data_IF_781278279560
#
_entry.id   IF_781278279560
#
_cell.length_a   1.000
_cell.length_b   1.000
_cell.length_c   1.000
_cell.angle_alpha   90.00
_cell.angle_beta   90.00
_cell.angle_gamma   90.00
#
_symmetry.space_group_name_H-M   'P 1'
#
loop_
_entity.id
_entity.type
_entity.pdbx_description
1 polymer ?
#
# COMPACT_ATOMS: atom_id res chain seq x y z
N UNK A 1 -8.87 27.57 13.64
CA UNK A 1 -8.25 26.87 12.85
C UNK A 1 -8.83 25.45 13.29
N UNK A 2 -10.19 25.24 14.03
CA UNK A 2 -10.86 23.89 14.54
C UNK A 2 -12.02 23.74 13.19
N UNK A 3 -12.12 24.24 12.35
CA UNK A 3 -13.11 24.40 11.04
C UNK A 3 -13.08 23.14 10.70
N UNK A 4 -12.06 21.91 10.03
CA UNK A 4 -12.56 20.85 9.51
C UNK A 4 -12.86 20.04 10.12
N UNK A 5 -11.95 19.88 11.69
CA UNK A 5 -12.48 18.94 12.65
C UNK A 5 -14.07 18.91 13.32
N UNK A 6 -14.40 19.61 13.27
CA UNK A 6 -15.47 20.88 14.00
C UNK A 6 -16.79 20.19 13.12
N UNK A 7 -16.55 20.53 11.75
CA UNK A 7 -17.62 20.58 10.78
C UNK A 7 -17.29 19.00 10.48
N UNK A 8 -16.57 18.10 10.43
CA UNK A 8 -16.51 16.78 9.87
C UNK A 8 -17.72 16.20 11.13
N UNK A 9 -17.07 16.60 12.71
CA UNK A 9 -17.33 16.02 13.59
C UNK A 9 -19.51 16.13 13.73
N UNK A 10 -19.54 17.63 13.52
CA UNK A 10 -20.92 17.90 13.56
C UNK A 10 -21.24 17.35 12.44
N UNK A 11 -21.32 16.92 11.09
CA UNK A 11 -22.01 16.39 10.22
C UNK A 11 -21.97 14.90 10.33
N UNK A 12 -21.24 14.40 10.52
CA UNK A 12 -20.92 12.66 10.69
C UNK A 12 -21.42 12.29 11.60
N UNK A 13 -20.75 12.77 12.80
CA UNK A 13 -20.70 12.47 14.61
C UNK A 13 -19.29 11.86 14.26
N UNK A 14 -18.08 12.21 15.61
CA UNK A 14 -17.28 12.19 15.41
C UNK A 14 -16.86 10.33 15.39
N UNK A 15 -17.50 9.56 16.03
CA UNK A 15 -17.41 8.45 15.89
C UNK A 15 -17.53 7.69 14.48
N UNK A 16 -18.13 8.00 13.69
CA UNK A 16 -18.61 7.85 12.04
C UNK A 16 -17.49 8.17 11.11
N UNK A 17 -17.03 9.68 11.46
CA UNK A 17 -16.25 10.36 10.41
C UNK A 17 -14.85 9.72 10.67
N UNK A 18 -14.41 9.46 12.19
CA UNK A 18 -13.60 8.49 12.45
C UNK A 18 -13.14 7.10 11.54
N UNK A 19 -14.38 6.56 11.47
CA UNK A 19 -14.34 4.86 11.04
C UNK A 19 -14.30 4.99 9.77
N UNK A 20 -14.52 6.25 8.99
CA UNK A 20 -14.83 6.47 7.27
C UNK A 20 -13.53 6.91 7.58
N UNK A 21 -12.88 7.77 7.61
CA UNK A 21 -11.50 8.74 7.72
C UNK A 21 -10.44 7.63 7.53
N UNK A 22 -10.58 6.42 8.88
CA UNK A 22 -9.53 5.51 8.87
C UNK A 22 -9.92 4.70 7.50
N UNK A 23 -10.73 4.57 6.68
CA UNK A 23 -11.26 3.73 5.15
C UNK A 23 -10.18 4.26 4.26
N UNK A 24 -10.25 5.59 4.67
CA UNK A 24 -9.83 6.86 3.25
C UNK A 24 -7.97 6.00 3.08
N UNK A 25 -7.55 6.28 1.73
CA UNK A 25 -6.08 5.60 1.68
C UNK A 25 -5.36 6.73 2.55
N UNK A 26 -5.40 8.08 2.19
CA UNK A 26 -4.61 9.08 2.39
C UNK A 26 -4.91 9.52 4.17
N UNK A 27 -6.26 9.46 4.62
CA UNK A 27 -5.94 9.30 6.25
C UNK A 27 -5.51 8.21 6.80
N UNK A 28 -6.16 6.85 6.62
CA UNK A 28 -5.79 5.63 6.96
C UNK A 28 -5.91 5.36 8.75
N UNK A 29 -5.80 4.73 9.71
CA UNK A 29 -5.18 4.40 10.82
C UNK A 29 -4.69 5.95 11.34
N UNK A 30 -3.75 5.83 10.86
CA UNK A 30 -2.76 6.95 11.57
C UNK A 30 -3.50 8.48 11.38
N UNK A 31 -3.96 9.29 10.50
CA UNK A 31 -4.54 10.03 10.55
C UNK A 31 -5.76 10.19 11.17
N UNK A 32 -6.72 9.13 11.21
CA UNK A 32 -7.82 8.89 11.80
C UNK A 32 -7.35 8.97 12.96
N UNK A 33 -6.93 8.34 13.93
CA UNK A 33 -6.39 8.61 15.35
C UNK A 33 -5.71 9.61 15.71
N UNK A 34 -5.29 10.42 14.86
CA UNK A 34 -5.07 11.93 15.09
C UNK A 34 -6.49 12.76 15.09
N UNK A 35 -6.92 12.55 14.29
CA UNK A 35 -8.26 13.30 14.07
C UNK A 35 -9.41 12.72 15.51
N UNK A 36 -9.26 11.82 15.82
CA UNK A 36 -10.59 11.35 16.73
C UNK A 36 -9.87 11.62 18.17
N UNK A 37 -8.56 12.41 18.03
CA UNK A 37 -7.93 12.57 19.25
C UNK A 37 -8.00 14.36 19.68
N UNK A 38 -8.20 14.33 18.38
CA UNK A 38 -8.33 15.79 17.94
C UNK A 38 -9.82 16.56 18.50
N UNK A 39 -10.93 15.81 18.23
CA UNK A 39 -12.09 15.72 18.57
C UNK A 39 -12.81 15.29 19.47
N UNK A 40 -11.32 14.84 20.31
CA UNK A 40 -12.20 14.86 21.58
C UNK A 40 -12.37 13.58 21.72
N UNK A 41 -12.31 12.52 21.16
CA UNK A 41 -12.40 10.73 21.57
C UNK A 41 -11.67 10.30 22.83
N UNK A 42 -11.81 9.72 23.53
CA UNK A 42 -10.32 9.00 24.21
C UNK A 42 -10.07 8.15 23.96
N UNK A 43 -8.61 7.75 24.05
CA UNK A 43 -7.77 7.01 23.83
C UNK A 43 -8.25 5.39 23.21
N UNK A 44 -8.85 4.55 23.89
CA UNK A 44 -9.59 3.30 23.19
C UNK A 44 -10.46 3.64 22.12
N UNK A 45 -11.18 4.74 22.74
CA UNK A 45 -12.59 4.78 21.41
C UNK A 45 -11.98 5.32 19.97
N UNK A 46 -11.02 5.90 19.92
CA UNK A 46 -10.16 6.87 18.76
C UNK A 46 -9.26 5.68 18.25
N UNK A 47 -8.64 5.03 19.07
CA UNK A 47 -7.96 3.49 18.73
C UNK A 47 -8.52 2.57 18.12
N UNK A 48 -9.77 2.08 18.61
CA UNK A 48 -10.51 0.61 18.41
C UNK A 48 -11.27 1.05 16.64
N UNK A 49 -12.28 2.28 17.24
CA UNK A 49 -13.07 2.96 15.88
C UNK A 49 -12.18 3.01 14.97
N UNK A 50 -11.03 3.75 14.87
CA UNK A 50 -9.78 3.56 13.93
C UNK A 50 -9.57 2.47 13.18
N UNK A 51 -8.72 1.90 14.41
CA UNK A 51 -8.52 0.24 13.76
C UNK A 51 -9.24 -0.97 13.07
N UNK A 52 -10.56 -0.80 13.89
CA UNK A 52 -11.73 -1.30 12.70
C UNK A 52 -12.15 -0.66 11.39
N UNK A 53 -12.16 0.70 10.87
CA UNK A 53 -12.31 1.25 9.80
C UNK A 53 -10.90 0.55 9.26
N UNK A 54 -10.15 1.07 9.20
CA UNK A 54 -8.90 0.64 8.88
C UNK A 54 -8.82 -0.96 8.37
N UNK A 55 -9.11 -1.41 9.26
CA UNK A 55 -9.02 -3.52 8.93
C UNK A 55 -10.23 -3.51 7.74
N UNK A 56 -11.22 -3.23 8.23
CA UNK A 56 -12.80 -2.88 7.27
C UNK A 56 -12.04 -3.48 5.61
N UNK A 57 -11.23 -2.49 5.67
CA UNK A 57 -10.82 -1.73 4.27
C UNK A 57 -9.95 -2.80 3.30
N UNK A 58 -9.66 -3.92 4.28
CA UNK A 58 -8.83 -5.24 3.75
C UNK A 58 -9.76 -6.12 2.99
N UNK A 59 -10.72 -6.57 3.23
CA UNK A 59 -11.35 -6.73 2.89
C UNK A 59 -12.19 -6.42 1.57
N UNK A 60 -12.42 -5.20 1.68
CA UNK A 60 -13.14 -4.75 0.11
C UNK A 60 -11.90 -4.56 -0.53
N UNK A 61 -10.63 -4.34 -0.44
CA UNK A 61 -9.31 -4.49 -0.95
C UNK A 61 -8.83 -5.69 -1.89
N UNK A 62 -8.87 -6.70 -1.16
CA UNK A 62 -8.15 -7.77 -1.21
C UNK A 62 -8.92 -8.97 -2.31
N UNK A 63 -10.48 -8.77 -1.95
CA UNK A 63 -11.79 -8.75 -3.22
C UNK A 63 -11.56 -8.17 -4.32
N UNK A 64 -11.51 -7.14 -4.31
CA UNK A 64 -11.15 -6.06 -5.60
C UNK A 64 -9.75 -5.98 -6.32
N UNK A 65 -8.79 -6.73 -5.26
CA UNK A 65 -7.20 -6.11 -6.17
C UNK A 65 -7.13 -7.72 -7.47
N UNK A 66 -7.38 -8.58 -6.98
CA UNK A 66 -7.86 -10.18 -7.92
C UNK A 66 -8.26 -9.87 -8.98
N UNK A 67 -9.58 -9.56 -9.10
CA UNK A 67 -10.23 -9.43 -10.39
C UNK A 67 -9.35 -8.18 -11.47
N UNK A 68 -9.02 -6.76 -10.13
CA UNK A 68 -8.59 -5.66 -10.77
C UNK A 68 -6.93 -6.04 -11.29
N UNK A 69 -6.28 -7.01 -11.05
CA UNK A 69 -5.37 -7.28 -11.64
C UNK A 69 -5.27 -8.10 -12.67
N UNK A 70 -6.24 -9.47 -12.74
CA UNK A 70 -6.23 -9.85 -13.72
C UNK A 70 -7.08 -9.17 -15.04
N UNK A 71 -7.92 -7.75 -14.77
CA UNK A 71 -8.28 -6.87 -15.68
C UNK A 71 -7.08 -5.78 -16.24
N UNK A 72 -6.42 -5.41 -15.90
CA UNK A 72 -5.30 -4.46 -16.01
C UNK A 72 -4.36 -5.83 -16.53
N UNK A 73 -4.00 -6.71 -16.63
CA UNK A 73 -3.54 -7.93 -17.74
C UNK A 73 -4.10 -7.87 -19.15
N UNK A 74 -5.25 -7.36 -19.19
CA UNK A 74 -6.08 -7.27 -20.84
C UNK A 74 -5.46 -6.54 -21.00
N UNK A 75 -5.18 -4.82 -20.53
CA UNK A 75 -5.11 -3.49 -21.10
C UNK A 75 -3.73 -4.21 -22.05
N UNK A 76 -3.98 -3.72 -23.40
CA UNK A 76 -2.75 -3.79 -24.02
C UNK A 76 -1.57 -2.77 -23.54
N UNK A 77 -1.49 -1.65 -23.14
CA UNK A 77 -0.77 -0.35 -23.07
C UNK A 77 0.30 -1.11 -21.79
N UNK A 78 -0.61 -1.78 -20.65
CA UNK A 78 0.10 -2.51 -19.59
C UNK A 78 0.79 -4.22 -20.00
N UNK A 79 0.58 -4.39 -21.53
CA UNK A 79 1.01 -5.92 -21.66
C UNK A 79 2.26 -5.62 -21.65
N UNK A 80 3.15 -4.78 -22.06
CA UNK A 80 4.67 -4.66 -21.47
C UNK A 80 5.12 -5.10 -19.92
N UNK A 81 4.22 -3.74 -19.17
CA UNK A 81 4.70 -4.44 -17.94
C UNK A 81 4.36 -5.55 -17.27
N UNK A 82 2.78 -5.94 -17.38
CA UNK A 82 2.79 -7.12 -16.57
C UNK A 82 3.96 -8.16 -17.31
N UNK A 83 3.79 -8.27 -18.95
CA UNK A 83 5.24 -9.20 -19.14
C UNK A 83 6.19 -8.78 -18.74
N UNK A 84 6.88 -7.11 -18.24
CA UNK A 84 8.01 -7.19 -17.74
C UNK A 84 8.34 -8.11 -16.64
N UNK A 85 7.45 -7.96 -15.53
CA UNK A 85 6.91 -8.50 -14.15
C UNK A 85 6.87 -9.63 -13.98
N UNK A 86 5.91 -10.40 -14.75
CA UNK A 86 6.16 -11.88 -14.87
C UNK A 86 7.26 -12.30 -15.64
N UNK A 87 7.70 -11.79 -15.98
CA UNK A 87 9.30 -12.53 -16.56
C UNK A 87 10.03 -11.91 -15.46
N UNK A 88 10.26 -10.75 -15.10
CA UNK A 88 10.90 -10.94 -13.73
C UNK A 88 10.76 -11.92 -12.25
N UNK A 89 9.11 -11.85 -12.57
CA UNK A 89 8.96 -13.27 -11.38
C UNK A 89 9.07 -14.22 -11.93
N UNK A 90 8.65 -14.60 -12.84
CA UNK A 90 9.04 -15.98 -13.44
C UNK A 90 10.32 -16.58 -13.95
N UNK A 91 11.76 -15.29 -13.73
CA UNK A 91 12.63 -15.64 -14.32
C UNK A 91 13.33 -16.35 -12.81
N UNK A 92 13.09 -15.26 -11.93
CA UNK A 92 13.80 -15.13 -10.78
C UNK A 92 12.63 -16.68 -9.85
N UNK A 93 11.55 -17.20 -10.18
CA UNK A 93 10.91 -18.35 -9.92
C UNK A 93 11.60 -19.60 -11.00
N UNK A 94 11.74 -19.46 -11.98
CA UNK A 94 12.47 -20.46 -12.92
C UNK A 94 13.69 -20.28 -12.87
N UNK A 95 14.70 -19.57 -12.15
CA UNK A 95 16.07 -19.30 -12.06
C UNK A 95 16.11 -20.15 -10.88
N UNK A 96 15.57 -19.67 -9.48
CA UNK A 96 15.59 -20.34 -8.13
C UNK A 96 14.81 -21.90 -8.52
N UNK A 97 14.29 -22.13 -9.81
CA UNK A 97 13.32 -23.89 -9.40
C UNK A 97 14.82 -24.43 -10.08
N UNK A 98 15.23 -23.54 -10.99
CA UNK A 98 16.93 -24.68 -12.00
C UNK A 98 17.81 -25.13 -11.01
N UNK A 99 17.93 -23.73 -10.56
CA UNK A 99 18.98 -23.29 -9.13
C UNK A 99 18.60 -24.84 -7.97
N UNK A 100 17.44 -24.81 -7.70
CA UNK A 100 17.12 -26.13 -7.12
C UNK A 100 17.21 -27.47 -7.33
N UNK A 101 16.55 -27.48 -8.82
CA UNK A 101 16.54 -28.84 -10.08
C UNK A 101 18.29 -29.45 -10.35
N UNK A 102 19.18 -28.86 -9.44
CA UNK A 102 20.48 -29.04 -9.67
C UNK A 102 21.07 -29.59 -8.62
N UNK A 103 20.11 -29.51 -6.81
CA UNK A 103 20.16 -30.14 -5.63
C UNK A 103 19.11 -30.32 -5.24
N UNK A 104 17.65 -30.94 -6.00
CA UNK A 104 16.46 -31.42 -5.00
C UNK A 104 16.66 -33.27 -5.24
N UNK A 105 17.03 -33.63 -3.82
CA UNK A 105 16.26 -34.00 -3.55
C UNK A 105 15.29 -33.47 -2.82
N UNK A 106 14.07 -34.18 -3.52
CA UNK A 106 12.24 -34.48 -3.19
C UNK A 106 12.04 -33.28 -2.23
N UNK A 107 11.01 -31.89 -2.66
CA UNK A 107 10.04 -31.51 -1.33
C UNK A 107 10.34 -31.15 -0.24
N UNK A 108 11.31 -30.82 0.16
CA UNK A 108 10.70 -30.57 1.92
C UNK A 108 9.49 -29.26 1.68
N UNK A 109 8.50 -29.60 2.69
CA UNK A 109 7.60 -29.42 3.07
C UNK A 109 8.21 -28.38 3.94
N UNK A 110 9.03 -28.22 4.78
CA UNK A 110 9.52 -27.23 5.69
C UNK A 110 10.05 -25.74 4.83
N UNK A 111 10.74 -25.65 3.59
CA UNK A 111 11.70 -24.95 2.85
C UNK A 111 10.43 -23.80 2.07
N UNK A 112 8.83 -24.70 2.09
CA UNK A 112 7.80 -23.42 1.23
C UNK A 112 6.89 -23.03 2.60
N UNK A 113 6.92 -23.97 3.56
CA UNK A 113 6.16 -23.10 5.09
C UNK A 113 7.42 -22.03 5.50
N UNK A 114 8.93 -22.30 5.68
CA UNK A 114 9.56 -20.89 5.64
C UNK A 114 9.22 -19.76 4.39
N UNK A 115 9.66 -19.83 3.92
CA UNK A 115 8.91 -18.80 2.61
C UNK A 115 7.51 -18.04 3.00
N UNK A 116 6.30 -18.77 3.39
CA UNK A 116 5.49 -18.13 3.44
C UNK A 116 5.39 -17.49 4.52
N UNK A 117 6.32 -18.06 5.60
CA UNK A 117 6.13 -17.56 6.86
C UNK A 117 6.98 -15.81 6.68
N UNK A 118 7.66 -15.88 5.81
CA UNK A 118 8.74 -15.01 5.95
C UNK A 118 7.94 -14.06 5.38
N UNK A 119 6.69 -14.12 3.82
CA UNK A 119 6.35 -13.52 2.94
C UNK A 119 5.04 -12.91 4.02
N UNK A 120 4.80 -13.34 5.04
CA UNK A 120 3.82 -12.82 6.09
C UNK A 120 4.45 -12.07 6.77
N UNK A 121 5.29 -12.60 7.57
CA UNK A 121 6.19 -11.44 8.51
C UNK A 121 6.73 -10.51 7.66
N UNK A 122 7.00 -10.32 6.31
CA UNK A 122 7.26 -8.87 5.79
C UNK A 122 6.19 -8.12 5.86
N UNK A 123 4.73 -8.71 5.31
CA UNK A 123 3.75 -7.82 5.37
C UNK A 123 3.69 -7.22 6.46
N UNK A 124 3.59 -7.75 7.65
CA UNK A 124 3.84 -7.60 9.17
C UNK A 124 4.23 -6.66 9.47
N UNK A 125 5.23 -6.55 9.27
CA UNK A 125 6.16 -5.75 9.89
C UNK A 125 6.09 -4.26 8.86
N UNK A 126 6.06 -4.58 7.35
CA UNK A 126 5.74 -3.07 6.78
C UNK A 126 4.39 -2.32 7.33
N UNK A 127 3.50 -3.15 7.26
CA UNK A 127 2.23 -2.44 7.80
C UNK A 127 2.35 -1.81 9.83
N UNK A 128 3.48 -2.44 10.29
CA UNK A 128 3.50 -2.16 11.80
C UNK A 128 4.40 -1.06 11.48
N UNK A 129 4.90 -0.43 10.39
CA UNK A 129 5.94 0.86 10.42
C UNK A 129 4.77 1.89 10.21
N UNK A 130 4.86 3.25 11.49
CA UNK A 130 3.49 4.12 11.21
C UNK A 130 3.87 5.25 10.48
N UNK A 131 4.55 4.92 9.16
CA UNK A 131 4.93 5.50 8.09
C UNK A 131 3.69 5.45 7.45
N UNK A 132 3.55 6.89 6.30
CA UNK A 132 2.42 7.15 5.45
C UNK A 132 2.69 6.08 4.32
N UNK A 133 1.70 5.97 3.64
CA UNK A 133 1.97 4.55 2.39
C UNK A 133 2.08 3.32 3.37
N UNK A 134 2.45 2.85 4.57
CA UNK A 134 3.05 1.63 5.26
C UNK A 134 1.74 0.91 6.00
N UNK A 135 0.46 1.06 5.36
CA UNK A 135 -0.83 1.00 5.89
C UNK A 135 -1.50 -0.45 5.33
N UNK A 136 -2.50 -0.70 5.69
CA UNK A 136 -4.21 -1.70 5.43
C UNK A 136 -4.00 -1.72 3.85
N UNK A 137 -3.85 -0.54 3.61
CA UNK A 137 -4.08 -0.41 1.45
C UNK A 137 -2.88 -0.78 1.17
N UNK A 138 -2.02 -0.45 1.13
CA UNK A 138 -0.45 -0.78 0.35
C UNK A 138 0.00 -2.33 1.00
N UNK A 139 0.00 -2.59 2.29
CA UNK A 139 -0.11 -3.85 2.49
C UNK A 139 -0.86 -5.03 2.51
N UNK A 140 -2.22 -4.79 2.04
CA UNK A 140 -2.91 -5.30 1.38
C UNK A 140 -2.53 -5.45 -0.20
N UNK A 141 -2.48 -4.85 -0.80
CA UNK A 141 -2.22 -4.44 -2.20
C UNK A 141 -0.51 -5.67 -1.95
N UNK A 142 0.36 -5.24 -1.06
CA UNK A 142 1.55 -6.14 -1.37
C UNK A 142 1.27 -7.84 -1.06
N UNK A 143 0.30 -8.31 -0.37
CA UNK A 143 -0.01 -9.32 0.22
C UNK A 143 -1.03 -9.82 -0.80
N UNK A 144 -1.29 -9.12 -1.34
CA UNK A 144 -2.49 -9.96 -2.78
C UNK A 144 -1.36 -9.92 -4.19
N UNK A 145 -0.10 -9.17 -4.34
CA UNK A 145 0.86 -9.08 -5.59
C UNK A 145 1.54 -10.41 -5.07
N UNK A 146 1.81 -10.82 -3.95
CA UNK A 146 3.13 -12.18 -3.67
C UNK A 146 2.21 -13.21 -3.58
N UNK A 147 0.46 -13.26 -4.11
CA UNK A 147 0.16 -14.02 -3.78
C UNK A 147 -0.21 -14.65 -2.33
N UNK A 148 -0.16 -14.11 -1.63
CA UNK A 148 -0.45 -14.77 -0.06
C UNK A 148 -1.79 -14.90 0.39
N UNK A 149 -2.15 -16.25 0.94
CA UNK A 149 -3.42 -16.62 0.90
C UNK A 149 -3.89 -16.03 2.15
N UNK A 150 -5.67 -15.78 1.88
CA UNK A 150 -6.20 -14.98 2.40
C UNK A 150 -6.24 -14.45 4.34
N UNK A 151 -6.22 -15.59 4.75
CA UNK A 151 -6.09 -15.42 6.38
C UNK A 151 -4.98 -15.14 6.45
N UNK A 152 -3.85 -15.55 5.73
CA UNK A 152 -2.06 -14.81 6.31
C UNK A 152 -1.91 -13.85 6.20
N UNK A 153 -2.67 -13.12 4.93
CA UNK A 153 -2.61 -12.06 4.28
C UNK A 153 -3.59 -11.28 5.36
N UNK A 154 -4.61 -11.80 6.08
CA UNK A 154 -5.34 -10.83 6.69
C UNK A 154 -4.92 -10.48 7.94
N UNK A 155 -4.10 -11.72 8.86
CA UNK A 155 -3.79 -11.66 10.08
C UNK A 155 -2.42 -10.95 9.92
N UNK A 156 -1.44 -11.35 9.06
CA UNK A 156 -0.35 -10.32 8.64
C UNK A 156 -0.53 -8.89 8.88
N UNK A 157 -1.53 -8.09 7.78
CA UNK A 157 -1.92 -6.69 7.74
C UNK A 157 -2.93 -6.58 9.44
N UNK A 158 -3.61 -7.43 9.66
CA UNK A 158 -4.56 -6.79 10.71
C UNK A 158 -3.21 -6.69 12.17
N UNK A 159 -2.24 -7.70 12.68
CA UNK A 159 -1.79 -7.60 13.44
C UNK A 159 -0.39 -6.51 13.07
N UNK A 160 0.40 -5.97 12.02
CA UNK A 160 0.44 -5.25 11.83
C UNK A 160 0.09 -3.58 11.81
N UNK A 161 -1.74 -3.92 11.10
CA UNK A 161 -2.21 -2.58 11.62
C UNK A 161 -2.61 -2.39 13.42
N UNK A 162 -2.11 -3.40 13.88
CA UNK A 162 -2.77 -3.36 15.56
C UNK A 162 -1.41 -2.68 15.96
N UNK A 163 -0.30 -2.85 15.85
CA UNK A 163 1.35 -2.25 16.02
C UNK A 163 1.57 -0.78 15.90
N UNK A 164 0.84 -0.67 14.78
CA UNK A 164 0.91 1.05 13.88
C UNK A 164 0.01 1.97 14.83
N UNK A 165 -1.05 0.91 15.07
CA UNK A 165 -2.39 2.03 15.88
C UNK A 165 -1.90 1.94 17.15
N UNK A 166 -1.07 1.15 17.47
CA UNK A 166 -0.74 1.56 19.54
C UNK A 166 0.32 2.35 19.09
N UNK A 167 1.30 2.35 18.31
CA UNK A 167 2.48 3.60 18.45
C UNK A 167 1.77 5.09 18.00
N UNK A 168 0.91 4.61 16.89
CA UNK A 168 0.22 6.12 16.88
C UNK A 168 -0.36 7.01 18.10
N UNK A 169 -1.30 6.18 19.00
CA UNK A 169 -1.86 6.33 19.27
C UNK A 169 -1.27 7.03 20.75
N UNK A 170 -0.55 6.06 21.13
CA UNK A 170 0.71 6.56 22.18
C UNK A 170 0.99 7.95 21.78
N UNK A 171 1.67 8.25 20.71
CA UNK A 171 2.06 9.61 20.06
C UNK A 171 1.20 10.70 19.71
N UNK A 172 -0.24 10.25 19.70
CA UNK A 172 -1.31 11.27 19.61
C UNK A 172 -1.37 11.70 20.64
N UNK A 173 -1.45 11.02 22.36
CA UNK A 173 -1.18 11.33 23.32
C UNK A 173 0.03 12.28 23.67
N UNK A 174 0.91 11.87 23.94
CA UNK A 174 2.01 12.78 24.19
C UNK A 174 2.40 14.65 23.25
N UNK A 175 1.88 14.40 22.00
CA UNK A 175 1.67 15.41 21.36
C UNK A 175 -0.14 15.82 20.69
N UNK A 176 -0.64 15.84 22.07
CA UNK A 176 -1.87 16.41 21.62
C UNK A 176 -1.81 18.04 21.51
N UNK A 177 -1.65 18.94 21.97
CA UNK A 177 -1.23 20.07 21.88
C UNK A 177 -1.15 20.14 19.92
N UNK A 178 -0.34 19.58 19.49
CA UNK A 178 0.38 20.18 18.44
C UNK A 178 -0.36 18.99 16.76
N UNK A 179 -1.32 18.33 17.79
CA UNK A 179 -2.17 16.97 16.49
C UNK A 179 -2.26 18.07 15.35
N UNK A 180 -2.95 18.98 15.39
CA UNK A 180 -3.76 19.76 14.72
C UNK A 180 -2.43 19.84 13.06
N UNK A 181 -1.34 20.32 13.73
CA UNK A 181 0.04 20.66 12.68
C UNK A 181 0.75 19.11 12.54
N UNK A 182 0.56 18.42 13.07
CA UNK A 182 0.47 17.11 12.78
C UNK A 182 0.22 16.86 11.73
N UNK A 183 -0.83 16.91 11.79
CA UNK A 183 -2.12 16.11 10.45
C UNK A 183 -2.12 17.15 9.56
N UNK A 184 -2.14 17.97 9.87
CA UNK A 184 -1.93 19.23 8.42
C UNK A 184 -0.17 18.87 7.45
N UNK A 185 0.38 18.45 8.49
CA UNK A 185 1.93 18.78 7.83
C UNK A 185 1.94 17.06 7.22
N UNK A 186 1.31 15.89 7.61
CA UNK A 186 1.21 14.68 7.29
C UNK A 186 0.17 14.72 5.25
N UNK A 187 -0.65 15.49 5.85
CA UNK A 187 -1.36 15.47 4.70
C UNK A 187 -0.43 16.29 3.39
N UNK A 188 0.26 17.43 3.62
CA UNK A 188 1.19 18.15 3.02
C UNK A 188 2.20 17.61 2.16
N UNK A 189 2.85 16.34 3.61
CA UNK A 189 4.41 15.56 2.70
C UNK A 189 3.28 14.37 2.35
N UNK A 190 2.13 13.63 2.29
CA UNK A 190 1.05 12.91 1.28
C UNK A 190 1.03 13.23 0.23
N UNK A 191 0.57 14.90 -0.07
CA UNK A 191 0.26 15.43 -1.41
C UNK A 191 1.78 15.52 -2.18
N UNK A 192 2.71 16.52 -1.39
CA UNK A 192 3.81 16.64 -1.92
C UNK A 192 4.28 15.35 -2.83
N UNK A 193 4.59 14.14 -1.64
CA UNK A 193 4.81 12.65 -2.61
C UNK A 193 4.10 12.42 -3.62
N UNK A 194 2.78 12.61 -3.42
CA UNK A 194 1.40 12.17 -4.96
C UNK A 194 2.18 12.90 -5.88
N UNK A 195 2.34 14.36 -5.72
CA UNK A 195 2.36 15.27 -6.96
C UNK A 195 3.62 14.72 -7.57
N UNK A 196 5.09 14.96 -6.98
CA UNK A 196 6.06 14.21 -6.96
C UNK A 196 6.06 12.90 -7.86
N UNK A 197 5.50 11.67 -7.28
CA UNK A 197 5.28 10.37 -8.11
C UNK A 197 4.42 10.70 -9.57
N UNK A 198 3.51 11.29 -9.45
CA UNK A 198 3.15 12.51 -10.80
C UNK A 198 3.97 12.79 -12.07
N UNK A 199 4.12 13.50 -11.30
CA UNK A 199 5.80 14.32 -12.48
C UNK A 199 6.85 13.34 -12.95
N UNK A 200 6.96 12.22 -11.93
CA UNK A 200 8.07 11.22 -12.38
C UNK A 200 7.59 9.91 -13.55
N UNK A 201 6.03 10.00 -13.23
CA UNK A 201 5.53 8.64 -14.12
C UNK A 201 5.65 9.85 -15.60
N UNK A 202 5.16 11.20 -15.47
CA UNK A 202 4.61 11.44 -16.68
C UNK A 202 5.77 11.86 -17.58
N UNK A 203 7.32 12.10 -16.89
CA UNK A 203 8.75 12.41 -17.52
C UNK A 203 9.23 11.16 -17.74
N UNK A 204 9.01 10.26 -16.86
CA UNK A 204 9.48 8.53 -17.41
C UNK A 204 8.67 8.18 -18.91
N UNK A 205 7.59 8.22 -19.04
CA UNK A 205 6.54 8.11 -19.98
C UNK A 205 7.46 8.91 -21.14
N UNK A 206 7.14 10.22 -21.14
CA UNK A 206 7.83 10.82 -22.46
C UNK A 206 9.02 10.27 -22.69
N UNK A 207 10.10 10.31 -22.05
CA UNK A 207 11.60 9.54 -22.38
C UNK A 207 11.11 8.37 -23.08
N UNK A 208 10.69 7.35 -22.86
CA UNK A 208 10.61 6.62 -23.99
C UNK A 208 9.94 6.43 -25.22
N UNK A 209 9.08 7.55 -24.92
CA UNK A 209 8.38 8.05 -26.51
C UNK A 209 9.39 8.50 -27.51
N UNK A 210 10.03 9.85 -27.19
CA UNK A 210 11.03 10.10 -27.81
C UNK A 210 11.96 9.03 -28.66
N UNK A 211 12.91 8.36 -27.30
CA UNK A 211 13.89 7.46 -28.00
C UNK A 211 13.62 6.33 -28.96
N UNK A 212 12.33 5.96 -28.84
CA UNK A 212 11.72 5.13 -30.15
C UNK A 212 11.13 5.84 -31.62
N UNK A 213 11.18 7.08 -31.46
CA UNK A 213 10.91 7.79 -32.82
C UNK A 213 11.97 8.01 -33.37
N UNK A 214 12.95 8.45 -32.45
CA UNK A 214 14.60 8.90 -33.24
C UNK A 214 15.06 7.91 -33.90
N UNK A 215 14.82 6.56 -33.07
CA UNK A 215 15.58 5.21 -33.95
C UNK A 215 14.66 4.74 -35.15
N UNK A 216 13.32 5.22 -35.30
CA UNK A 216 12.56 4.82 -36.18
C UNK A 216 12.81 5.77 -37.32
N UNK A 217 13.39 6.78 -37.01
CA UNK A 217 13.75 7.68 -38.28
C UNK A 217 15.34 6.99 -38.66
N UNK A 218 15.99 6.76 -37.98
CA UNK A 218 17.19 6.64 -38.35
C UNK A 218 17.69 5.55 -39.39
N UNK A 219 16.48 4.25 -38.67
CA UNK A 219 16.30 2.94 -39.14
C UNK A 219 15.82 3.27 -40.96
N UNK A 220 15.07 4.12 -41.33
CA UNK A 220 14.34 4.63 -42.69
C UNK A 220 14.76 5.07 -43.06
N UNK A 221 16.12 6.14 -42.77
CA UNK A 221 17.21 6.73 -43.31
C UNK A 221 17.95 5.91 -43.96
N UNK A 222 18.60 4.99 -43.01
CA UNK A 222 19.49 3.48 -43.00
C UNK A 222 19.47 2.43 -44.87
N UNK A 223 18.24 2.52 -44.81
CA UNK A 223 17.43 1.34 -45.99
C UNK A 223 17.72 2.12 -47.93
N UNK A 224 17.81 2.97 -47.62
CA UNK A 224 17.93 4.13 -49.11
C UNK A 224 18.98 4.17 -49.79
N UNK A 225 19.99 3.72 -48.81
CA UNK A 225 21.70 3.79 -49.27
C UNK A 225 22.40 2.56 -50.23
#
# INVERSE_FOLDING_TARGET
MKGLITALSDALGSGLATFLGAMLPLIELKGSIMFARGAGLGFFKAFFISYLGSTAVFFILFFLLKPFLNLLKRVKFFKNIAVGIENYISDKAKRELEKRSKNINTGDDNSKKREEFIKTLAVCIFVAIPLPMTGVWTGTAIAAFINLDFFKAFFAVAAGNLVAGLIISVLAELFLPYVDIILYSLFVIAAVMFVVFVVKIIKNGKSKNGDNTDRDTEVSLGKDI
#
